data_IF_199012754753
#
_entry.id   IF_199012754753
#
_cell.length_a   1.000
_cell.length_b   1.000
_cell.length_c   1.000
_cell.angle_alpha   90.00
_cell.angle_beta   90.00
_cell.angle_gamma   90.00
#
_symmetry.space_group_name_H-M   'P 1'
#
loop_
_entity.id
_entity.type
_entity.pdbx_description
1 polymer ?
#
# COMPACT_ATOMS: atom_id res chain seq x y z
N UNK A 1 -6.89 2.18 1.47
CA UNK A 1 -5.64 3.10 2.00
C UNK A 1 -4.85 2.15 1.50
N UNK A 2 -3.61 2.91 1.10
CA UNK A 2 -2.28 2.32 0.74
C UNK A 2 -0.92 2.98 0.99
N UNK A 3 0.16 2.00 1.31
CA UNK A 3 1.27 2.96 1.36
C UNK A 3 2.07 2.24 0.73
N UNK A 4 3.20 3.44 -0.22
CA UNK A 4 4.20 2.77 -1.00
C UNK A 4 5.74 3.26 -0.28
N UNK A 5 6.61 2.39 0.15
CA UNK A 5 8.08 2.61 0.13
C UNK A 5 8.76 2.54 -1.20
N UNK A 6 9.90 3.43 -0.98
CA UNK A 6 11.07 3.74 -2.10
C UNK A 6 11.99 4.52 -1.64
N UNK A 7 13.20 3.78 -1.86
CA UNK A 7 14.46 4.16 -2.54
C UNK A 7 14.91 5.02 -3.61
N UNK A 8 15.41 5.15 -4.49
CA UNK A 8 15.68 5.54 -5.61
C UNK A 8 14.52 4.73 -6.72
N UNK A 9 14.43 3.67 -6.87
CA UNK A 9 13.36 2.70 -7.06
C UNK A 9 12.20 2.16 -5.97
N UNK A 10 11.13 1.69 -6.79
CA UNK A 10 10.14 1.26 -5.61
C UNK A 10 10.47 -0.33 -5.13
N UNK A 11 10.43 0.02 -3.35
CA UNK A 11 10.79 -1.25 -2.75
C UNK A 11 9.41 -2.24 -2.49
N UNK A 12 8.35 -1.25 -2.08
CA UNK A 12 7.36 -2.24 -1.34
C UNK A 12 6.46 -1.82 -1.22
N UNK A 13 4.74 -2.30 -1.95
CA UNK A 13 3.92 -1.76 -1.56
C UNK A 13 2.86 -2.38 -0.67
N UNK A 14 2.21 -2.03 -0.07
CA UNK A 14 0.84 -2.50 0.45
C UNK A 14 -0.59 -1.52 0.28
N UNK A 15 -1.75 -2.42 0.39
CA UNK A 15 -3.00 -1.82 -0.26
C UNK A 15 -4.10 -2.81 1.08
N UNK A 16 -4.50 -1.88 1.85
CA UNK A 16 -5.87 -2.41 2.62
C UNK A 16 -7.14 -2.00 1.85
N UNK A 17 -7.95 -2.89 1.36
CA UNK A 17 -9.14 -2.34 0.93
C UNK A 17 -10.55 -3.02 2.02
N UNK A 18 -11.61 -2.59 2.05
CA UNK A 18 -12.84 -3.34 2.59
C UNK A 18 -13.79 -2.66 1.65
N UNK A 19 -14.91 -4.05 1.52
CA UNK A 19 -16.51 -3.86 1.18
C UNK A 19 -16.95 -2.72 1.95
N UNK A 20 -16.83 -3.05 3.43
CA UNK A 20 -17.70 -2.12 4.43
C UNK A 20 -17.04 -2.00 5.46
N UNK A 21 -16.70 -0.72 5.91
CA UNK A 21 -16.21 -0.56 7.33
C UNK A 21 -17.03 0.22 8.50
N UNK A 22 -16.94 -0.31 9.81
CA UNK A 22 -18.33 0.14 10.53
C UNK A 22 -17.39 -0.15 12.08
N UNK A 23 -18.11 1.02 13.00
CA UNK A 23 -17.65 0.69 14.44
C UNK A 23 -18.48 -0.36 14.91
N UNK A 24 -17.85 -1.14 15.54
CA UNK A 24 -18.99 -2.10 16.63
C UNK A 24 -20.03 -2.14 17.28
N UNK A 25 -20.18 -0.73 17.35
CA UNK A 25 -21.16 -0.12 18.44
C UNK A 25 -22.19 1.12 17.48
N UNK A 26 -21.91 1.12 16.11
CA UNK A 26 -22.84 1.93 15.84
C UNK A 26 -24.08 1.43 15.47
N UNK A 27 -24.96 1.65 15.14
CA UNK A 27 -26.71 1.13 15.36
C UNK A 27 -26.61 1.25 13.24
N UNK A 28 -26.17 0.47 12.84
CA UNK A 28 -26.52 0.37 11.13
C UNK A 28 -26.84 1.79 10.86
N UNK A 29 -25.64 2.34 10.28
CA UNK A 29 -26.00 2.89 8.70
C UNK A 29 -26.35 2.24 7.92
N UNK A 30 -27.31 1.25 7.37
CA UNK A 30 -27.50 1.01 6.29
C UNK A 30 -26.99 1.93 4.58
N UNK A 31 -25.17 1.45 4.27
CA UNK A 31 -24.76 1.71 3.42
C UNK A 31 -25.18 1.06 2.40
N UNK A 32 -26.33 0.90 2.15
CA UNK A 32 -26.86 -0.04 0.86
C UNK A 32 -26.24 1.07 -0.44
N UNK A 33 -24.56 0.64 -0.66
CA UNK A 33 -24.16 1.39 -1.82
C UNK A 33 -22.84 0.50 -1.37
N UNK A 34 -21.92 -0.64 -2.20
CA UNK A 34 -22.28 -0.81 -3.65
C UNK A 34 -22.32 -2.75 -3.41
N UNK A 35 -23.80 -2.95 -3.86
CA UNK A 35 -24.04 -4.12 -3.77
C UNK A 35 -24.36 -4.92 -5.39
N UNK A 36 -23.12 -4.95 -6.10
CA UNK A 36 -23.30 -5.19 -7.45
C UNK A 36 -21.98 -5.80 -7.98
N UNK A 37 -21.15 -5.95 -6.85
CA UNK A 37 -19.96 -6.81 -7.91
C UNK A 37 -19.53 -8.26 -6.87
N UNK A 38 -19.77 -9.18 -7.56
CA UNK A 38 -18.73 -10.16 -7.88
C UNK A 38 -19.44 -11.24 -8.01
N UNK A 39 -19.03 -12.47 -8.96
CA UNK A 39 -18.34 -13.55 -9.45
C UNK A 39 -16.41 -13.38 -9.50
N UNK A 40 -15.72 -14.72 -9.43
CA UNK A 40 -14.64 -14.72 -9.29
C UNK A 40 -13.27 -14.14 -10.27
N UNK A 41 -14.12 -14.08 -11.68
CA UNK A 41 -13.42 -13.03 -12.74
C UNK A 41 -13.48 -12.02 -12.67
N UNK A 42 -14.39 -11.14 -11.95
CA UNK A 42 -14.70 -9.24 -12.33
C UNK A 42 -13.55 -8.97 -11.41
N UNK A 43 -13.80 -9.77 -10.28
CA UNK A 43 -13.59 -9.32 -8.93
C UNK A 43 -11.63 -9.44 -9.18
N UNK A 44 -11.05 -10.34 -9.50
CA UNK A 44 -9.81 -10.40 -10.10
C UNK A 44 -9.45 -8.97 -10.67
N UNK A 45 -10.35 -8.93 -11.99
CA UNK A 45 -9.77 -7.43 -12.96
C UNK A 45 -9.82 -6.06 -12.41
N UNK A 46 -11.35 -6.17 -10.82
CA UNK A 46 -10.96 -5.07 -10.51
C UNK A 46 -9.96 -4.45 -9.65
N UNK A 47 -9.69 -5.95 -8.55
CA UNK A 47 -8.22 -5.37 -7.84
C UNK A 47 -7.39 -5.04 -8.63
N UNK A 48 -7.12 -6.03 -9.80
CA UNK A 48 -5.93 -5.51 -10.68
C UNK A 48 -6.02 -4.45 -11.31
N UNK A 49 -7.01 -3.95 -11.85
CA UNK A 49 -7.48 -2.59 -12.40
C UNK A 49 -6.98 -1.58 -10.82
N UNK A 50 -7.83 -1.86 -9.84
CA UNK A 50 -7.84 -0.71 -8.76
C UNK A 50 -6.34 -0.33 -8.04
N UNK A 51 -5.50 -1.49 -8.37
CA UNK A 51 -4.19 -2.05 -7.92
C UNK A 51 -3.19 -1.08 -8.42
N UNK A 52 -3.17 -1.09 -9.97
CA UNK A 52 -2.51 -0.21 -10.90
C UNK A 52 -2.75 1.44 -10.97
N UNK A 53 -3.81 1.75 -10.70
CA UNK A 53 -4.13 3.01 -10.51
C UNK A 53 -3.57 3.61 -9.57
N UNK A 54 -3.43 2.83 -8.01
CA UNK A 54 -2.80 3.28 -6.47
C UNK A 54 -1.30 3.34 -6.75
N UNK A 55 -1.01 2.42 -7.77
CA UNK A 55 0.74 2.29 -7.68
C UNK A 55 1.31 3.18 -8.97
N UNK A 56 0.15 3.75 -10.00
CA UNK A 56 1.00 4.83 -10.89
C UNK A 56 0.47 5.81 -10.15
N UNK A 57 -0.25 6.05 -9.17
CA UNK A 57 -0.32 7.64 -8.24
C UNK A 57 0.99 7.39 -7.15
N UNK A 58 1.49 6.13 -6.94
CA UNK A 58 2.45 6.37 -5.88
C UNK A 58 3.69 5.89 -6.82
N UNK A 59 3.71 5.66 -7.98
CA UNK A 59 5.35 6.37 -9.08
C UNK A 59 5.24 8.07 -9.54
N UNK A 60 4.15 8.49 -9.77
CA UNK A 60 3.99 9.90 -9.57
C UNK A 60 4.31 10.50 -8.41
N UNK A 61 3.61 10.47 -7.19
CA UNK A 61 4.20 11.14 -5.76
C UNK A 61 5.61 10.41 -5.75
N UNK A 62 6.50 9.52 -6.19
CA UNK A 62 7.71 9.30 -6.26
C UNK A 62 8.59 10.41 -6.82
N UNK A 63 8.11 10.88 -8.05
CA UNK A 63 8.55 11.28 -8.89
C UNK A 63 8.81 12.65 -8.68
N UNK A 64 8.22 13.47 -7.54
CA UNK A 64 7.80 14.43 -7.16
C UNK A 64 8.65 14.82 -6.01
N UNK A 65 8.76 13.65 -5.07
CA UNK A 65 9.66 13.94 -3.95
C UNK A 65 11.21 13.50 -4.24
N UNK A 66 11.59 12.70 -5.51
CA UNK A 66 12.90 13.00 -6.18
C UNK A 66 13.52 14.36 -6.57
N UNK A 67 12.46 15.10 -7.22
CA UNK A 67 12.84 16.63 -7.32
C UNK A 67 13.24 17.62 -6.46
N UNK A 68 12.28 17.18 -5.24
CA UNK A 68 12.71 17.68 -3.90
C UNK A 68 13.96 17.28 -3.34
N UNK A 69 14.14 16.14 -3.47
CA UNK A 69 14.94 15.71 -2.78
C UNK A 69 16.67 16.28 -3.21
N UNK A 70 16.76 16.42 -5.30
CA UNK A 70 17.44 17.12 -5.36
C UNK A 70 17.88 18.14 -5.63
N UNK A 71 17.07 19.28 -5.20
CA UNK A 71 16.79 20.64 -4.89
C UNK A 71 17.08 20.74 -3.86
N UNK A 72 16.92 19.71 -3.04
CA UNK A 72 17.46 20.30 -1.36
C UNK A 72 18.70 19.69 -0.47
N UNK A 73 19.21 20.90 -0.46
CA UNK A 73 20.66 20.55 -0.19
C UNK A 73 20.67 19.95 1.82
N UNK A 74 19.17 20.34 2.28
CA UNK A 74 19.33 19.78 4.20
C UNK A 74 19.30 18.67 3.77
N UNK A 75 19.55 17.70 5.39
CA UNK A 75 19.75 16.56 5.52
C UNK A 75 18.96 15.65 5.92
N UNK A 76 17.97 15.62 5.26
CA UNK A 76 16.62 15.18 5.59
C UNK A 76 16.42 13.24 5.83
N UNK A 77 15.57 13.47 7.33
CA UNK A 77 15.97 11.99 7.80
C UNK A 77 15.09 10.68 7.18
N UNK A 78 13.38 11.63 7.24
CA UNK A 78 12.55 11.03 6.30
C UNK A 78 11.01 11.80 5.87
N UNK A 79 10.47 11.40 4.30
CA UNK A 79 10.27 12.11 3.65
C UNK A 79 8.33 11.12 3.91
N UNK A 80 7.78 11.77 3.86
CA UNK A 80 6.27 11.28 3.97
C UNK A 80 5.30 12.51 3.02
N UNK A 81 4.89 11.65 1.56
CA UNK A 81 4.39 12.02 0.87
C UNK A 81 2.47 11.58 1.03
N UNK A 82 1.32 12.18 1.22
CA UNK A 82 0.49 11.95 1.31
C UNK A 82 -0.74 12.66 0.03
N UNK A 83 -1.93 11.91 -0.24
CA UNK A 83 -2.59 12.83 -0.71
C UNK A 83 -3.61 13.84 -0.01
N UNK A 84 -4.69 14.49 -0.51
CA UNK A 84 -5.28 15.73 0.19
C UNK A 84 -6.47 14.71 1.37
N UNK A 85 -6.54 13.57 0.90
CA UNK A 85 -7.38 12.54 1.44
C UNK A 85 -6.93 11.92 2.85
N UNK A 86 -5.49 11.88 2.49
CA UNK A 86 -4.79 10.89 3.46
C UNK A 86 -4.51 9.34 3.39
N UNK A 87 -5.30 9.12 2.56
CA UNK A 87 -5.52 7.57 1.88
C UNK A 87 -4.69 6.72 1.46
N UNK A 88 -3.44 7.43 0.41
CA UNK A 88 -2.36 6.84 -0.11
C UNK A 88 -0.98 7.88 0.75
N UNK A 89 0.44 7.07 1.13
CA UNK A 89 1.15 7.88 1.13
C UNK A 89 2.77 7.07 1.12
N UNK A 90 3.62 8.04 0.36
CA UNK A 90 4.68 7.72 -0.07
C UNK A 90 5.90 7.62 0.76
N UNK A 91 6.47 6.89 1.49
CA UNK A 91 7.39 6.67 2.35
C UNK A 91 8.88 6.40 2.14
N UNK A 92 9.87 7.38 2.65
CA UNK A 92 11.05 7.19 2.47
C UNK A 92 12.11 7.66 3.55
N UNK A 93 12.95 6.48 4.14
CA UNK A 93 13.76 6.70 5.42
C UNK A 93 14.94 7.52 4.65
N UNK A 94 16.10 7.60 5.91
CA UNK A 94 17.21 8.20 5.56
C UNK A 94 18.37 7.47 4.86
N UNK A 95 18.04 6.52 4.89
CA UNK A 95 18.61 5.48 3.85
C UNK A 95 18.18 5.40 2.71
N UNK A 96 17.18 5.79 2.51
CA UNK A 96 16.58 5.66 1.06
C UNK A 96 16.77 6.86 0.37
N UNK A 97 16.67 8.14 0.97
CA UNK A 97 16.92 9.44 0.46
C UNK A 97 18.47 9.68 0.03
N UNK A 98 19.32 8.84 1.05
CA UNK A 98 20.57 8.79 0.17
C UNK A 98 20.71 8.09 -0.62
N UNK A 99 20.18 6.94 -0.99
CA UNK A 99 20.04 6.41 -2.31
C UNK A 99 19.72 6.87 -3.48
N UNK A 100 18.89 7.76 -3.73
CA UNK A 100 17.97 8.82 -4.42
C UNK A 100 18.95 9.89 -4.72
N UNK A 101 19.86 10.09 -3.63
CA UNK A 101 21.27 11.40 -3.80
C UNK A 101 22.46 10.73 -4.68
N UNK A 102 22.24 9.33 -3.95
CA UNK A 102 23.64 8.95 -5.04
C UNK A 102 23.59 8.75 -6.79
N UNK A 103 22.26 8.18 -6.86
CA UNK A 103 22.11 7.64 -7.70
C UNK A 103 21.41 8.91 -9.23
N UNK A 104 21.82 8.56 -9.81
CA UNK A 104 21.76 8.94 -11.17
C UNK A 104 20.72 8.82 -12.10
N UNK A 105 19.83 9.34 -11.58
CA UNK A 105 18.42 8.82 -12.14
C UNK A 105 18.01 10.02 -13.80
N UNK A 106 17.84 8.82 -14.49
CA UNK A 106 17.78 8.66 -15.75
C UNK A 106 16.48 9.23 -15.59
N UNK A 107 15.95 10.64 -15.88
CA UNK A 107 14.90 11.25 -16.56
C UNK A 107 13.23 10.64 -17.36
N UNK A 108 13.82 9.43 -17.91
CA UNK A 108 12.73 9.48 -19.61
C UNK A 108 13.47 7.73 -19.84
N UNK A 109 13.10 6.73 -18.51
CA UNK A 109 13.06 5.53 -19.22
C UNK A 109 11.17 4.68 -19.07
N UNK A 110 10.65 4.43 -19.79
CA UNK A 110 9.36 3.55 -19.91
C UNK A 110 9.97 2.30 -19.26
N UNK A 111 9.80 2.15 -17.90
CA UNK A 111 10.12 1.10 -16.76
C UNK A 111 9.27 -0.16 -16.84
N UNK A 112 9.36 -1.14 -17.46
CA UNK A 112 8.39 -2.12 -17.40
C UNK A 112 8.93 -2.68 -15.90
N UNK A 113 7.99 -2.60 -15.04
CA UNK A 113 8.07 -3.55 -13.87
C UNK A 113 7.49 -4.56 -14.01
N UNK A 114 7.79 -5.83 -13.25
CA UNK A 114 7.67 -6.79 -12.69
C UNK A 114 7.47 -6.77 -11.40
N UNK A 115 6.53 -6.99 -11.08
CA UNK A 115 5.70 -7.07 -8.98
C UNK A 115 5.60 -8.65 -9.10
N UNK A 116 6.03 -8.86 -8.07
CA UNK A 116 5.34 -10.24 -7.23
C UNK A 116 4.85 -9.55 -6.12
N UNK A 117 3.46 -10.45 -5.06
CA UNK A 117 2.95 -10.22 -4.14
C UNK A 117 2.22 -10.70 -3.75
N UNK A 118 1.96 -11.12 -2.34
CA UNK A 118 0.85 -11.77 -1.72
C UNK A 118 -0.36 -10.93 -1.63
N UNK A 119 -1.77 -11.77 -1.77
CA UNK A 119 -2.85 -11.00 -0.89
C UNK A 119 -3.71 -12.22 -0.84
N UNK A 120 -4.23 -11.43 0.62
CA UNK A 120 -5.01 -12.05 1.60
C UNK A 120 -6.64 -11.65 1.45
N UNK A 121 -7.74 -12.43 1.79
CA UNK A 121 -8.91 -12.43 1.66
C UNK A 121 -9.57 -12.77 2.88
N UNK A 122 -9.88 -11.96 3.50
CA UNK A 122 -11.02 -11.68 5.17
C UNK A 122 -12.22 -11.57 4.62
N UNK A 123 -13.53 -12.48 4.93
CA UNK A 123 -14.91 -12.11 4.70
C UNK A 123 -15.26 -11.27 5.95
N UNK A 124 -15.08 -11.32 7.09
CA UNK A 124 -14.76 -10.74 8.29
C UNK A 124 -14.14 -9.99 8.96
N UNK A 125 -13.13 -9.07 9.15
CA UNK A 125 -11.67 -8.99 9.99
C UNK A 125 -12.49 -7.94 11.11
N UNK A 126 -12.43 -8.33 12.65
CA UNK A 126 -12.62 -7.36 13.35
C UNK A 126 -11.40 -6.83 14.13
N UNK A 127 -11.71 -5.19 14.62
CA UNK A 127 -10.66 -4.73 14.89
C UNK A 127 -10.84 -3.93 16.22
N UNK A 128 -10.31 -5.50 16.92
CA UNK A 128 -10.77 -4.89 18.71
C UNK A 128 -10.24 -3.51 19.19
N UNK A 129 -8.83 -3.55 19.13
CA UNK A 129 -7.83 -2.89 19.27
C UNK A 129 -8.79 -0.84 19.46
N UNK A 130 -9.34 -0.75 18.18
CA UNK A 130 -10.01 0.39 17.59
C UNK A 130 -11.45 0.42 17.78
N UNK A 131 -12.30 -1.07 17.74
CA UNK A 131 -13.19 -1.41 18.10
C UNK A 131 -14.04 -1.00 16.67
N UNK A 132 -13.63 -1.53 15.45
CA UNK A 132 -13.94 -1.43 14.03
C UNK A 132 -13.78 -3.10 13.50
N UNK A 133 -14.83 -3.32 12.59
CA UNK A 133 -15.35 -4.15 11.55
C UNK A 133 -14.86 -4.29 10.14
N UNK A 134 -14.28 -4.78 9.29
CA UNK A 134 -14.17 -4.65 7.86
C UNK A 134 -14.99 -5.96 7.60
N UNK A 135 -16.08 -5.82 7.16
CA UNK A 135 -16.25 -6.56 5.78
C UNK A 135 -15.73 -6.37 4.47
N UNK A 136 -15.35 -7.77 3.89
CA UNK A 136 -14.82 -8.70 2.61
C UNK A 136 -13.56 -7.70 2.94
N UNK A 137 -12.45 -7.71 3.48
CA UNK A 137 -11.43 -7.46 3.62
C UNK A 137 -10.23 -7.81 2.68
N UNK A 138 -9.71 -6.79 1.58
CA UNK A 138 -8.68 -7.60 1.03
C UNK A 138 -7.43 -6.39 1.56
N UNK A 139 -6.32 -7.45 1.49
CA UNK A 139 -5.17 -6.87 1.47
C UNK A 139 -4.06 -7.40 0.55
N UNK A 140 -3.30 -6.37 -0.52
CA UNK A 140 -2.45 -7.13 -1.20
C UNK A 140 -1.24 -6.64 -0.70
N UNK A 141 0.22 -6.80 -0.60
CA UNK A 141 1.47 -6.71 -0.74
C UNK A 141 2.21 -6.65 -2.00
N UNK A 142 2.77 -6.14 -2.59
CA UNK A 142 3.52 -6.49 -3.80
C UNK A 142 5.14 -5.65 -3.35
N UNK A 143 5.75 -6.12 -4.46
CA UNK A 143 7.32 -5.77 -4.31
C UNK A 143 7.71 -5.94 -5.63
N UNK A 144 8.93 -5.30 -6.16
CA UNK A 144 9.82 -5.57 -7.47
C UNK A 144 10.47 -6.69 -7.49
N UNK A 145 10.29 -7.63 -8.75
CA UNK A 145 10.97 -8.57 -8.86
C UNK A 145 12.45 -8.72 -8.89
N UNK A 146 13.43 -9.68 -8.32
CA UNK A 146 14.92 -9.57 -8.29
C UNK A 146 15.52 -8.79 -7.02
N UNK A 147 14.46 -7.95 -6.71
CA UNK A 147 14.80 -7.47 -5.18
C UNK A 147 14.69 -8.82 -3.74
N UNK A 148 15.44 -9.14 -3.10
CA UNK A 148 15.00 -9.90 -1.92
C UNK A 148 13.36 -9.76 -1.34
N UNK A 149 12.65 -10.68 -1.35
CA UNK A 149 11.58 -10.58 -0.38
C UNK A 149 11.85 -10.25 0.57
N UNK A 150 11.19 -9.09 1.32
CA UNK A 150 11.72 -9.13 3.42
C UNK A 150 10.92 -10.44 3.57
N UNK A 151 10.67 -10.43 4.82
CA UNK A 151 9.67 -11.40 5.57
C UNK A 151 8.22 -10.71 5.69
N UNK A 152 7.23 -11.73 5.86
CA UNK A 152 5.81 -11.17 5.89
C UNK A 152 5.72 -9.86 7.04
N UNK A 153 6.76 -10.22 8.00
CA UNK A 153 6.76 -9.35 9.31
C UNK A 153 7.06 -8.14 8.76
N UNK A 154 8.41 -7.92 7.90
CA UNK A 154 9.13 -6.71 7.68
C UNK A 154 8.16 -5.14 6.92
N UNK A 155 6.87 -6.10 6.06
CA UNK A 155 5.64 -5.18 5.91
C UNK A 155 5.08 -4.59 7.21
N UNK A 156 5.12 -4.78 8.14
CA UNK A 156 5.20 -3.65 9.10
C UNK A 156 5.91 -2.73 9.81
N UNK A 157 7.39 -2.83 8.90
CA UNK A 157 8.35 -2.01 9.70
C UNK A 157 8.42 -0.38 8.83
N UNK A 158 7.96 0.22 9.23
CA UNK A 158 7.37 1.58 8.40
C UNK A 158 6.11 2.28 8.79
N UNK A 159 5.14 1.51 9.21
CA UNK A 159 3.89 1.28 8.93
C UNK A 159 3.56 2.07 11.33
N UNK A 160 4.51 1.61 11.88
CA UNK A 160 4.23 1.65 13.01
C UNK A 160 3.89 3.17 13.40
N UNK A 161 4.55 4.15 12.89
CA UNK A 161 4.71 5.58 12.78
C UNK A 161 3.59 6.53 12.89
N UNK A 162 2.57 6.13 12.51
CA UNK A 162 1.25 6.96 12.04
C UNK A 162 0.68 7.02 13.18
N UNK A 163 0.45 8.03 13.77
CA UNK A 163 -0.57 8.93 14.46
C UNK A 163 -1.82 8.99 14.55
N UNK A 164 -2.37 9.55 13.18
CA UNK A 164 -3.70 9.23 12.58
C UNK A 164 -4.43 8.00 13.05
N UNK A 165 -5.86 8.21 13.49
CA UNK A 165 -7.14 7.47 13.67
C UNK A 165 -7.13 5.97 12.96
N UNK A 166 -7.13 6.92 11.58
CA UNK A 166 -7.79 5.78 10.50
C UNK A 166 -6.40 5.08 10.00
N UNK A 167 -4.63 5.91 9.83
CA UNK A 167 -3.74 5.53 10.06
C UNK A 167 -3.66 3.78 11.04
N UNK A 168 -3.68 4.37 12.09
CA UNK A 168 -3.52 3.26 13.25
C UNK A 168 -4.78 2.05 13.15
N UNK A 169 -5.85 2.18 12.62
CA UNK A 169 -6.88 1.49 12.17
C UNK A 169 -6.66 0.66 10.87
N UNK A 170 -5.56 0.79 9.89
CA UNK A 170 -4.96 0.22 8.53
C UNK A 170 -3.97 -0.70 9.29
N UNK A 171 -3.02 0.19 10.31
CA UNK A 171 -1.97 -0.81 10.91
C UNK A 171 -2.28 -2.06 11.48
N UNK A 172 -3.77 -1.63 12.58
CA UNK A 172 -4.35 -2.94 12.93
C UNK A 172 -4.85 -4.30 11.88
N UNK A 173 -5.59 -3.63 10.90
CA UNK A 173 -5.81 -4.25 10.00
C UNK A 173 -4.77 -4.99 9.22
N UNK A 174 -3.85 -4.74 9.07
CA UNK A 174 -2.75 -5.29 8.36
C UNK A 174 -1.91 -6.21 9.38
N UNK A 175 -1.70 -5.88 10.18
CA UNK A 175 -1.56 -6.54 11.79
C UNK A 175 -2.24 -7.86 11.90
N UNK A 176 -3.32 -7.85 12.00
CA UNK A 176 -4.65 -8.80 12.34
C UNK A 176 -4.66 -9.73 11.02
N UNK A 177 -3.96 -9.41 9.32
CA UNK A 177 -4.51 -10.08 8.99
C UNK A 177 -3.05 -10.59 7.99
N UNK A 178 -1.93 -9.88 8.67
CA UNK A 178 -0.59 -10.52 8.31
C UNK A 178 0.02 -11.88 9.26
N UNK A 179 -0.52 -11.85 10.86
CA UNK A 179 -0.34 -12.27 11.81
C UNK A 179 -0.89 -13.48 11.89
N UNK A 180 -2.58 -13.72 11.40
CA UNK A 180 -2.97 -14.78 11.14
C UNK A 180 -3.18 -16.11 9.83
N UNK A 181 -2.07 -16.84 10.62
CA UNK A 181 -1.87 -18.34 9.67
C UNK A 181 -3.68 -18.84 9.17
N UNK A 182 -4.26 -18.63 9.71
CA UNK A 182 -5.53 -19.20 9.19
C UNK A 182 -6.34 -18.21 7.78
N UNK A 183 -5.60 -17.12 7.75
CA UNK A 183 -5.78 -16.57 6.52
C UNK A 183 -5.41 -17.14 5.24
N UNK A 184 -6.62 -17.55 4.72
CA UNK A 184 -6.18 -18.02 2.80
C UNK A 184 -5.16 -17.04 2.56
N UNK A 185 -3.88 -17.37 1.60
CA UNK A 185 -3.03 -16.24 1.01
C UNK A 185 -2.74 -16.75 -0.30
N UNK A 186 -2.98 -15.85 -1.46
CA UNK A 186 -2.82 -16.00 -2.91
C UNK A 186 -1.36 -15.21 -3.32
N UNK A 187 -0.57 -15.95 -3.76
CA UNK A 187 0.71 -15.21 -4.76
C UNK A 187 0.49 -14.64 -6.13
N UNK A 188 0.73 -13.69 -6.68
CA UNK A 188 0.54 -13.28 -7.95
C UNK A 188 1.30 -12.17 -8.35
N UNK A 189 1.65 -12.14 -9.84
CA UNK A 189 2.72 -11.54 -10.06
C UNK A 189 2.09 -10.33 -11.14
N UNK A 190 2.35 -9.20 -10.70
CA UNK A 190 2.00 -8.09 -12.09
C UNK A 190 3.32 -7.99 -13.11
N UNK A 191 2.63 -7.17 -14.07
CA UNK A 191 3.35 -6.88 -15.13
C UNK A 191 2.64 -5.76 -15.25
N UNK A 192 3.67 -4.00 -14.25
CA UNK A 192 3.12 -2.99 -14.62
C UNK A 192 3.97 -2.18 -15.55
N UNK A 193 3.07 -0.96 -16.76
CA UNK A 193 4.23 -0.51 -17.47
C UNK A 193 3.65 1.16 -16.80
N UNK A 194 4.37 2.04 -16.59
CA UNK A 194 4.54 2.89 -16.68
C UNK A 194 5.06 3.85 -17.12
N UNK A 195 5.00 4.92 -17.12
CA UNK A 195 5.88 6.31 -17.89
C UNK A 195 6.37 7.03 -16.92
N UNK A 196 7.92 6.63 -16.30
CA UNK A 196 8.49 7.44 -15.09
C UNK A 196 8.46 9.00 -15.87
#
# INVERSE_FOLDING_TARGET
MWKAFFGAELRDGLFLFAESFHKINDPLENTSRIDRFYGSKEERSFLLTFNCFYIDEAFQRHRYVIDIISDNRCMLKRVVVCDSKNRGKVCMREEDIEECRNKRLDKDTNTELYCSGTMWRVPVLDLPVHGYTMKRAVLCWFCPNGLPKGKEEDVLKGFEDDEEEEWRIFNEGVREIVFNNNINKRTFVLNLNFTV
#
